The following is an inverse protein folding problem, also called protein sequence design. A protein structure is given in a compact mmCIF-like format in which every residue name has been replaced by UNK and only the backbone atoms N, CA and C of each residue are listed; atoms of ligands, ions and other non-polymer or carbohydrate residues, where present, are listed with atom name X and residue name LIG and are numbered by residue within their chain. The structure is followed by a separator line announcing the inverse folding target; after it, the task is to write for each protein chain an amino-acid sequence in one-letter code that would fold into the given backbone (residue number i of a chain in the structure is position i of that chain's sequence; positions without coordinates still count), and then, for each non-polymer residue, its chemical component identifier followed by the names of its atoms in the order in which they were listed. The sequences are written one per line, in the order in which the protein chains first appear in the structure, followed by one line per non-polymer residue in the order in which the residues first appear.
data_IF_945194039310
#
_entry.id   IF_945194039310
#
_cell.length_a   1.000
_cell.length_b   1.000
_cell.length_c   1.000
_cell.angle_alpha   90.00
_cell.angle_beta   90.00
_cell.angle_gamma   90.00
#
_symmetry.space_group_name_H-M   'P 1'
#
loop_
_entity.id
_entity.type
_entity.pdbx_description
1 polymer ?
#
# COMPACT_ATOMS: atom_id res chain seq x y z
N UNK A 1 -43.84 72.77 -55.72
CA UNK A 1 -44.28 72.14 -55.47
C UNK A 1 -44.81 72.06 -54.12
N UNK A 2 -46.12 73.01 -53.75
CA UNK A 2 -46.86 73.28 -52.57
C UNK A 2 -47.18 72.28 -51.85
N UNK A 3 -46.71 71.91 -50.80
CA UNK A 3 -47.37 70.52 -50.06
C UNK A 3 -48.67 71.21 -49.30
N UNK A 4 -49.86 70.99 -48.90
CA UNK A 4 -50.92 71.13 -48.37
C UNK A 4 -50.70 70.27 -46.99
N UNK A 5 -50.20 70.56 -45.99
CA UNK A 5 -50.37 69.87 -44.87
C UNK A 5 -51.53 70.16 -44.29
N UNK A 6 -52.45 69.06 -44.15
CA UNK A 6 -53.59 68.65 -43.66
C UNK A 6 -53.84 68.50 -42.07
N UNK A 7 -54.21 69.32 -41.34
CA UNK A 7 -54.29 69.41 -39.64
C UNK A 7 -54.71 67.91 -39.76
N UNK A 8 -53.95 67.28 -38.80
CA UNK A 8 -54.27 65.04 -38.20
C UNK A 8 -55.61 65.61 -37.76
N UNK A 9 -56.04 64.61 -37.98
CA UNK A 9 -57.84 64.51 -37.33
C UNK A 9 -57.20 63.91 -35.36
N UNK A 10 -58.15 64.34 -34.64
CA UNK A 10 -58.08 64.32 -33.04
C UNK A 10 -58.11 62.58 -32.82
N UNK A 11 -58.30 61.86 -33.82
CA UNK A 11 -58.44 60.08 -33.84
C UNK A 11 -57.37 59.94 -34.24
N UNK A 12 -56.55 60.51 -35.34
CA UNK A 12 -55.38 59.72 -35.91
C UNK A 12 -54.25 60.22 -34.62
N UNK A 13 -54.20 61.39 -34.20
CA UNK A 13 -53.02 61.75 -33.10
C UNK A 13 -53.88 60.19 -31.94
N UNK A 14 -54.57 60.17 -31.25
CA UNK A 14 -54.82 59.27 -30.23
C UNK A 14 -54.47 57.70 -31.26
N UNK A 15 -54.68 57.28 -31.92
CA UNK A 15 -54.26 56.23 -32.64
C UNK A 15 -52.84 56.26 -32.80
N UNK A 16 -52.30 57.11 -32.91
CA UNK A 16 -50.44 57.08 -32.82
C UNK A 16 -50.12 57.01 -31.96
N UNK A 17 -50.65 57.84 -30.55
CA UNK A 17 -50.27 57.36 -28.89
C UNK A 17 -50.13 56.10 -28.86
N UNK A 18 -51.58 55.09 -28.86
CA UNK A 18 -52.04 54.19 -28.92
C UNK A 18 -51.26 52.85 -29.26
N UNK A 19 -50.57 53.40 -30.83
CA UNK A 19 -49.81 52.73 -31.20
C UNK A 19 -48.20 52.63 -31.01
N UNK A 20 -47.84 53.82 -30.61
CA UNK A 20 -46.58 54.07 -29.59
C UNK A 20 -46.23 53.14 -28.63
N UNK A 21 -47.39 53.83 -28.05
CA UNK A 21 -47.23 52.97 -26.79
C UNK A 21 -47.67 51.24 -26.24
N UNK A 22 -48.46 50.91 -27.51
CA UNK A 22 -48.20 49.46 -27.78
C UNK A 22 -47.39 48.62 -28.52
N UNK A 23 -46.38 49.30 -29.43
CA UNK A 23 -44.66 49.23 -29.74
C UNK A 23 -44.08 49.37 -28.33
N UNK A 24 -44.11 50.10 -27.64
CA UNK A 24 -42.99 50.24 -26.08
C UNK A 24 -43.41 49.12 -25.68
N UNK A 25 -44.46 48.04 -25.28
CA UNK A 25 -44.29 47.11 -24.43
C UNK A 25 -43.82 45.78 -24.09
N UNK A 26 -43.16 45.52 -25.20
CA UNK A 26 -42.52 44.33 -25.56
C UNK A 26 -41.15 44.50 -25.91
N UNK A 27 -39.75 44.69 -24.72
CA UNK A 27 -38.82 44.01 -25.08
C UNK A 27 -39.26 42.39 -24.93
N UNK A 28 -39.33 42.23 -26.04
CA UNK A 28 -38.74 40.28 -26.37
C UNK A 28 -37.35 40.09 -26.08
N UNK A 29 -36.99 39.33 -25.23
CA UNK A 29 -35.43 39.10 -24.85
C UNK A 29 -35.65 37.67 -26.08
N UNK A 30 -35.37 38.28 -27.08
CA UNK A 30 -35.11 37.29 -28.63
C UNK A 30 -34.14 37.59 -28.30
N UNK A 31 -32.96 36.34 -27.85
CA UNK A 31 -31.39 36.35 -27.82
C UNK A 31 -31.41 35.78 -28.62
N UNK A 32 -30.36 35.81 -29.53
CA UNK A 32 -30.13 34.91 -30.23
C UNK A 32 -29.06 33.35 -29.55
N UNK A 33 -29.31 32.42 -30.42
CA UNK A 33 -28.40 31.49 -30.14
C UNK A 33 -26.70 32.04 -29.97
N UNK A 34 -26.27 31.85 -28.95
CA UNK A 34 -25.12 32.51 -28.33
C UNK A 34 -24.30 33.51 -28.21
N UNK A 35 -25.94 34.39 -27.77
CA UNK A 35 -26.16 36.31 -27.23
C UNK A 35 -25.80 36.52 -26.10
N UNK A 36 -25.89 35.39 -25.40
CA UNK A 36 -25.48 35.46 -24.20
C UNK A 36 -24.20 35.03 -23.36
N UNK A 37 -23.72 36.66 -23.33
CA UNK A 37 -22.07 36.43 -22.79
C UNK A 37 -22.09 36.65 -21.26
N UNK A 38 -20.71 36.29 -20.55
CA UNK A 38 -20.62 36.70 -19.43
C UNK A 38 -21.52 37.92 -18.42
N UNK A 39 -21.14 39.53 -19.66
CA UNK A 39 -21.79 40.25 -18.65
C UNK A 39 -23.12 40.40 -18.48
N UNK A 40 -24.02 39.46 -18.90
CA UNK A 40 -25.59 39.25 -19.23
C UNK A 40 -25.84 38.19 -17.64
N UNK A 41 -24.91 37.47 -17.07
CA UNK A 41 -24.74 36.85 -16.31
C UNK A 41 -24.38 37.31 -15.08
N UNK A 42 -25.25 37.54 -14.22
CA UNK A 42 -25.23 38.29 -12.76
C UNK A 42 -24.93 37.15 -11.91
N UNK A 43 -23.81 37.33 -11.17
CA UNK A 43 -23.30 36.21 -10.24
C UNK A 43 -24.22 35.22 -9.63
N UNK A 44 -23.91 34.14 -9.45
CA UNK A 44 -24.92 33.12 -8.89
C UNK A 44 -26.21 33.17 -9.81
N UNK A 45 -26.37 33.77 -11.02
CA UNK A 45 -27.56 33.60 -11.57
C UNK A 45 -27.48 31.98 -12.32
N UNK A 46 -27.32 31.40 -12.23
CA UNK A 46 -27.36 29.50 -12.60
C UNK A 46 -26.62 29.04 -11.47
N UNK A 47 -28.10 28.87 -11.34
CA UNK A 47 -28.38 27.32 -9.56
C UNK A 47 -28.63 25.95 -10.16
N UNK A 48 -28.64 25.09 -9.19
CA UNK A 48 -28.82 24.02 -9.41
C UNK A 48 -29.85 23.63 -10.49
N UNK A 49 -31.02 24.45 -9.33
CA UNK A 49 -32.45 24.10 -9.83
C UNK A 49 -32.53 24.40 -11.41
N UNK A 50 -31.65 25.35 -11.87
CA UNK A 50 -31.47 25.82 -13.36
C UNK A 50 -30.64 25.19 -14.90
N UNK A 51 -30.09 23.86 -13.82
CA UNK A 51 -29.27 23.23 -14.52
C UNK A 51 -30.46 21.86 -14.55
N UNK A 52 -30.60 21.80 -16.05
CA UNK A 52 -31.18 20.20 -16.40
C UNK A 52 -29.99 19.12 -16.01
N UNK A 53 -30.89 17.74 -15.63
CA UNK A 53 -30.15 16.59 -15.81
C UNK A 53 -29.08 16.76 -16.67
N UNK A 54 -28.14 16.17 -16.81
CA UNK A 54 -27.04 15.85 -17.96
C UNK A 54 -27.02 17.11 -18.52
N UNK A 55 -27.32 18.69 -18.23
CA UNK A 55 -26.47 19.82 -18.50
C UNK A 55 -25.25 19.96 -18.67
N UNK A 56 -24.45 19.42 -17.70
CA UNK A 56 -23.17 19.47 -17.67
C UNK A 56 -22.47 18.41 -18.67
N UNK A 57 -21.81 18.16 -19.41
CA UNK A 57 -21.48 16.82 -19.94
C UNK A 57 -19.58 16.52 -20.25
N UNK A 58 -18.84 15.34 -19.68
CA UNK A 58 -17.64 15.32 -19.86
C UNK A 58 -17.09 16.29 -21.10
N UNK A 59 -17.68 16.70 -22.32
CA UNK A 59 -17.04 17.86 -23.43
C UNK A 59 -17.42 19.07 -22.84
N UNK A 60 -18.71 19.31 -21.88
CA UNK A 60 -18.65 20.48 -21.69
C UNK A 60 -17.48 20.92 -20.43
N UNK A 61 -16.49 20.07 -20.02
CA UNK A 61 -15.48 20.49 -19.24
C UNK A 61 -14.33 20.05 -19.67
N UNK A 62 -13.03 21.36 -19.37
CA UNK A 62 -11.76 21.54 -19.77
C UNK A 62 -11.14 20.26 -18.87
N UNK A 63 -10.45 19.27 -20.01
CA UNK A 63 -9.47 18.66 -19.31
C UNK A 63 -8.37 19.08 -18.50
N UNK A 64 -8.66 18.02 -17.51
CA UNK A 64 -7.56 18.81 -16.32
C UNK A 64 -8.22 20.16 -15.45
N UNK A 65 -8.86 20.50 -16.24
CA UNK A 65 -9.65 21.69 -14.64
C UNK A 65 -10.03 21.43 -13.46
N UNK A 66 -10.85 20.08 -13.20
CA UNK A 66 -11.34 19.59 -11.68
C UNK A 66 -10.18 19.20 -10.81
N UNK A 67 -9.71 19.92 -9.95
CA UNK A 67 -8.75 19.67 -8.85
C UNK A 67 -9.42 19.33 -7.50
N UNK A 68 -8.40 18.55 -7.02
CA UNK A 68 -8.72 17.93 -5.22
C UNK A 68 -9.82 18.70 -4.96
N UNK A 69 -9.47 20.25 -4.83
CA UNK A 69 -10.36 21.26 -3.91
C UNK A 69 -12.09 21.19 -4.61
N UNK A 70 -12.32 20.93 -6.06
CA UNK A 70 -13.72 21.13 -6.32
C UNK A 70 -14.51 19.56 -6.27
N UNK A 71 -13.60 18.50 -5.61
CA UNK A 71 -14.26 17.34 -5.67
C UNK A 71 -13.81 16.73 -4.29
N UNK A 72 -15.54 16.43 -3.86
CA UNK A 72 -15.29 15.87 -2.48
C UNK A 72 -14.55 14.37 -2.16
N UNK A 73 -13.23 14.14 -2.21
CA UNK A 73 -12.76 12.81 -2.43
C UNK A 73 -13.70 11.78 -1.60
N UNK A 74 -14.09 11.90 -0.27
CA UNK A 74 -14.66 11.66 0.70
C UNK A 74 -16.10 10.87 -0.10
N UNK A 75 -16.91 11.76 -0.43
CA UNK A 75 -17.84 10.78 -1.31
C UNK A 75 -17.42 9.74 -2.71
N UNK A 76 -16.28 9.91 -3.27
CA UNK A 76 -16.37 9.02 -4.07
C UNK A 76 -15.80 7.73 -3.37
N UNK A 77 -16.18 6.30 -3.85
CA UNK A 77 -16.38 5.14 -3.98
C UNK A 77 -14.80 4.83 -4.08
N UNK A 78 -13.88 3.73 -4.06
CA UNK A 78 -12.40 3.33 -4.05
C UNK A 78 -12.47 3.52 -5.82
N UNK A 79 -11.56 3.97 -6.07
CA UNK A 79 -10.89 3.70 -7.51
C UNK A 79 -10.24 2.72 -7.90
N UNK A 80 -11.07 2.05 -8.72
CA UNK A 80 -10.99 0.46 -9.48
C UNK A 80 -9.87 0.06 -9.51
N UNK A 81 -8.62 1.19 -9.83
CA UNK A 81 -7.13 0.92 -10.11
C UNK A 81 -6.17 1.25 -9.01
N UNK A 82 -6.91 1.84 -7.50
CA UNK A 82 -6.01 2.13 -6.55
C UNK A 82 -6.15 0.72 -5.38
N UNK A 83 -5.71 -0.94 -6.40
CA UNK A 83 -6.12 -1.88 -5.46
C UNK A 83 -4.51 -2.14 -5.09
N UNK A 84 -3.46 -1.14 -5.11
CA UNK A 84 -2.43 -1.46 -4.73
C UNK A 84 -2.42 -0.62 -3.12
N UNK A 85 -2.82 0.77 -3.37
CA UNK A 85 -2.86 1.83 -2.28
C UNK A 85 -3.19 0.87 -0.79
N UNK A 86 -4.25 0.27 -0.45
CA UNK A 86 -5.24 -0.24 0.69
C UNK A 86 -4.14 -1.30 0.58
N UNK A 87 -3.28 -2.09 0.58
CA UNK A 87 -2.10 -2.95 0.72
C UNK A 87 -0.75 -2.64 1.35
N UNK A 88 -0.91 -1.02 1.40
CA UNK A 88 0.53 -0.65 1.64
C UNK A 88 0.28 0.19 3.27
N UNK A 89 0.03 -0.31 3.65
CA UNK A 89 -0.79 0.96 4.98
C UNK A 89 -0.50 -0.39 6.92
N UNK A 90 -0.16 -1.82 6.15
CA UNK A 90 -0.14 -2.73 7.04
C UNK A 90 0.36 -3.83 6.25
N UNK A 91 1.72 -3.33 5.75
CA UNK A 91 2.12 -5.17 5.27
C UNK A 91 2.54 -5.85 6.36
N UNK A 92 0.91 -6.86 6.47
CA UNK A 92 0.65 -7.47 7.39
C UNK A 92 1.63 -8.81 7.14
N UNK A 93 1.57 -8.82 6.04
CA UNK A 93 2.41 -10.20 4.55
C UNK A 93 3.66 -9.38 4.25
N UNK A 94 4.11 -10.20 3.73
CA UNK A 94 5.50 -9.74 2.71
C UNK A 94 5.57 -10.79 1.67
N UNK A 95 5.37 -9.93 0.34
CA UNK A 95 5.21 -11.38 -0.40
C UNK A 95 4.04 -12.43 -0.44
N UNK A 96 3.11 -12.33 0.38
CA UNK A 96 2.05 -13.13 1.03
C UNK A 96 1.86 -13.62 1.85
N UNK A 97 3.16 -13.85 2.62
CA UNK A 97 3.44 -14.66 4.17
C UNK A 97 3.56 -13.61 4.78
N UNK A 98 2.45 -13.95 6.25
CA UNK A 98 2.67 -13.14 6.84
C UNK A 98 4.03 -12.85 8.19
N UNK A 99 3.98 -11.88 8.44
CA UNK A 99 5.27 -11.45 9.21
C UNK A 99 5.33 -12.21 10.84
N UNK A 100 4.93 -13.42 10.14
CA UNK A 100 5.07 -14.33 11.98
C UNK A 100 6.28 -15.20 11.50
N UNK A 101 6.99 -16.15 12.60
CA UNK A 101 7.44 -17.14 12.37
C UNK A 101 6.62 -18.52 12.50
N UNK A 102 7.07 -19.62 11.59
CA UNK A 102 6.49 -20.76 11.58
C UNK A 102 6.11 -21.47 13.11
N UNK A 103 4.89 -22.37 12.75
CA UNK A 103 4.69 -22.64 14.03
C UNK A 103 5.98 -23.72 14.42
N UNK A 104 6.26 -23.95 15.72
CA UNK A 104 7.17 -24.67 16.46
C UNK A 104 8.77 -24.21 16.48
N UNK A 105 8.58 -22.63 16.13
CA UNK A 105 9.70 -21.53 16.06
C UNK A 105 9.16 -20.36 17.05
N UNK A 106 10.18 -19.71 17.69
CA UNK A 106 10.24 -18.70 18.06
C UNK A 106 10.72 -16.83 17.73
N UNK A 107 10.11 -16.03 17.76
CA UNK A 107 10.57 -15.01 17.09
C UNK A 107 11.63 -14.25 17.94
N UNK A 108 13.31 -14.44 17.53
CA UNK A 108 14.10 -13.61 18.47
C UNK A 108 14.52 -12.65 17.41
N UNK A 109 15.00 -11.53 18.43
CA UNK A 109 15.51 -10.07 17.18
C UNK A 109 15.40 -10.41 15.78
N UNK A 110 14.33 -10.31 15.64
CA UNK A 110 13.99 -10.61 13.46
C UNK A 110 13.97 -11.80 12.94
N UNK A 111 14.88 -13.14 13.87
CA UNK A 111 15.10 -14.11 13.36
C UNK A 111 14.38 -15.35 13.93
N UNK A 112 13.69 -16.46 13.37
CA UNK A 112 12.85 -17.22 13.83
C UNK A 112 13.74 -18.44 14.40
N UNK A 113 13.48 -18.80 15.12
CA UNK A 113 14.61 -20.43 16.21
C UNK A 113 13.34 -21.58 16.38
N UNK A 114 13.35 -22.81 16.32
CA UNK A 114 13.26 -23.77 16.58
C UNK A 114 12.95 -23.49 17.84
N UNK A 115 11.95 -23.68 18.78
CA UNK A 115 11.43 -23.76 20.19
C UNK A 115 12.06 -24.62 20.92
N UNK A 116 12.89 -25.82 20.40
CA UNK A 116 13.35 -26.80 20.96
C UNK A 116 14.28 -27.69 20.20
N UNK A 117 15.29 -28.10 21.03
CA UNK A 117 16.39 -29.07 19.87
C UNK A 117 15.42 -29.89 19.13
N UNK A 118 16.19 -29.93 17.86
CA UNK A 118 15.43 -31.16 17.26
C UNK A 118 16.37 -32.32 18.10
N UNK A 119 16.23 -33.31 17.55
CA UNK A 119 16.46 -35.09 17.50
C UNK A 119 18.15 -34.88 17.01
N UNK A 120 18.75 -35.52 17.53
CA UNK A 120 20.65 -35.79 17.11
C UNK A 120 20.69 -35.82 15.98
N UNK A 121 21.46 -35.62 14.85
CA UNK A 121 22.16 -35.22 13.90
C UNK A 121 23.53 -36.54 13.96
N UNK A 122 23.52 -37.38 13.04
CA UNK A 122 24.89 -38.34 12.95
C UNK A 122 25.77 -37.01 12.44
N UNK A 123 25.99 -35.98 11.66
CA UNK A 123 27.20 -35.41 11.21
C UNK A 123 26.59 -34.17 11.10
N UNK A 124 27.46 -33.07 11.18
CA UNK A 124 27.02 -31.49 10.97
C UNK A 124 26.42 -31.40 9.96
N UNK A 125 26.72 -32.03 8.63
CA UNK A 125 26.06 -31.96 7.13
C UNK A 125 24.83 -32.21 7.27
N UNK A 126 24.47 -33.61 7.71
CA UNK A 126 22.92 -33.98 8.35
C UNK A 126 22.43 -32.89 8.82
N UNK A 127 22.26 -31.82 9.91
CA UNK A 127 21.68 -30.85 10.02
C UNK A 127 21.62 -29.86 10.06
N UNK A 128 22.80 -29.39 8.86
CA UNK A 128 22.58 -28.40 7.95
C UNK A 128 21.70 -29.15 6.66
N UNK A 129 21.89 -30.00 6.24
CA UNK A 129 20.53 -30.33 5.48
C UNK A 129 18.94 -30.81 5.79
N UNK A 130 18.97 -30.77 7.21
CA UNK A 130 17.98 -30.95 7.82
C UNK A 130 17.09 -29.66 8.07
N UNK A 131 17.85 -28.66 8.61
CA UNK A 131 17.36 -27.03 8.21
C UNK A 131 17.06 -26.26 6.73
N UNK A 132 18.00 -27.38 6.40
CA UNK A 132 17.99 -26.57 4.74
C UNK A 132 16.09 -26.91 4.18
N UNK A 133 16.27 -28.26 4.48
CA UNK A 133 15.00 -28.96 3.89
C UNK A 133 13.75 -28.22 4.35
N UNK A 134 13.69 -27.33 5.43
CA UNK A 134 12.56 -26.54 6.18
C UNK A 134 12.66 -25.64 5.63
N UNK A 135 13.66 -25.56 4.62
CA UNK A 135 13.33 -23.77 4.86
C UNK A 135 14.91 -22.69 5.68
N UNK A 136 15.12 -23.23 6.46
CA UNK A 136 16.14 -22.70 7.47
C UNK A 136 17.63 -22.88 7.12
N UNK A 137 18.28 -22.02 8.25
CA UNK A 137 20.00 -22.60 8.58
C UNK A 137 20.69 -22.77 9.71
N UNK A 138 21.61 -23.18 9.84
CA UNK A 138 22.48 -23.61 11.02
C UNK A 138 22.86 -22.45 11.29
N UNK A 139 22.31 -21.93 12.91
CA UNK A 139 22.66 -20.33 12.97
C UNK A 139 24.16 -20.69 13.56
N UNK A 140 24.45 -19.13 13.37
CA UNK A 140 26.40 -19.04 13.85
C UNK A 140 26.19 -19.14 15.62
N UNK A 141 27.76 -19.78 15.63
CA UNK A 141 27.95 -19.76 17.23
C UNK A 141 27.53 -18.74 18.11
N UNK A 142 27.11 -17.50 17.89
CA UNK A 142 27.34 -16.32 18.64
C UNK A 142 25.78 -15.85 18.16
N UNK A 143 25.25 -15.99 17.02
CA UNK A 143 23.81 -15.98 17.76
C UNK A 143 23.17 -16.77 18.29
N UNK A 144 23.70 -18.08 17.99
CA UNK A 144 22.62 -19.06 19.44
C UNK A 144 23.29 -18.55 20.76
N UNK A 145 24.48 -18.28 21.16
CA UNK A 145 24.91 -18.07 21.84
C UNK A 145 24.20 -16.59 22.78
N UNK A 146 23.93 -16.07 21.74
CA UNK A 146 22.82 -14.54 22.31
C UNK A 146 21.39 -15.20 22.78
N UNK A 147 20.75 -16.45 22.25
CA UNK A 147 20.00 -16.78 22.33
C UNK A 147 19.71 -18.03 24.04
N UNK A 148 20.41 -18.26 23.89
CA UNK A 148 20.42 -19.13 25.87
C UNK A 148 19.97 -18.61 26.81
N UNK A 149 19.06 -17.46 26.93
CA UNK A 149 18.49 -16.88 28.04
C UNK A 149 16.84 -16.90 27.48
N UNK A 150 16.27 -17.70 26.26
CA UNK A 150 15.30 -17.58 25.83
C UNK A 150 14.97 -18.98 24.98
N UNK A 151 16.01 -20.00 24.86
CA UNK A 151 16.11 -21.18 24.34
C UNK A 151 16.87 -22.37 24.96
N UNK A 152 16.19 -23.45 25.14
CA UNK A 152 17.01 -24.69 25.72
C UNK A 152 17.77 -24.88 24.67
N UNK A 153 19.68 -24.70 24.64
CA UNK A 153 20.40 -25.29 24.09
C UNK A 153 20.99 -26.49 24.31
N UNK A 154 20.37 -27.22 25.36
CA UNK A 154 20.67 -28.55 25.67
C UNK A 154 21.83 -28.77 27.21
N UNK A 155 21.79 -30.15 27.77
CA UNK A 155 22.89 -29.62 29.12
C UNK A 155 23.85 -30.11 28.81
N UNK A 156 24.19 -30.39 28.09
CA UNK A 156 26.12 -30.41 27.52
C UNK A 156 26.76 -31.69 28.06
N UNK A 157 25.75 -32.55 27.73
CA UNK A 157 25.94 -33.76 28.35
C UNK A 157 25.79 -34.94 27.10
N UNK A 158 26.99 -35.73 26.74
CA UNK A 158 25.97 -36.74 25.55
C UNK A 158 25.98 -35.72 24.38
N UNK A 159 25.38 -35.95 23.48
CA UNK A 159 24.75 -35.22 22.46
C UNK A 159 24.34 -34.11 22.67
N UNK A 160 23.81 -33.76 24.01
CA UNK A 160 23.16 -32.98 24.17
C UNK A 160 23.84 -31.12 24.64
N UNK A 161 24.40 -31.16 23.20
CA UNK A 161 24.93 -29.59 22.62
C UNK A 161 24.37 -29.45 21.32
N UNK A 162 24.16 -27.81 20.44
CA UNK A 162 24.03 -27.63 19.63
C UNK A 162 24.42 -27.36 18.43
N UNK A 163 24.58 -28.06 17.39
CA UNK A 163 25.38 -27.74 16.17
C UNK A 163 25.52 -26.47 15.76
N UNK A 164 26.37 -25.68 14.99
CA UNK A 164 26.71 -24.47 14.57
C UNK A 164 26.77 -24.62 13.32
N UNK A 165 26.66 -23.42 12.35
CA UNK A 165 27.53 -23.41 11.07
C UNK A 165 28.91 -23.55 10.89
N UNK A 166 29.67 -23.49 11.78
CA UNK A 166 30.96 -23.51 11.64
C UNK A 166 31.46 -24.79 11.32
N UNK A 167 32.82 -24.58 9.90
CA UNK A 167 33.09 -26.12 9.57
C UNK A 167 34.36 -25.29 9.30
N UNK A 168 35.77 -25.82 9.49
CA UNK A 168 37.19 -26.23 9.78
C UNK A 168 37.86 -27.02 9.65
N UNK A 169 39.55 -27.07 9.70
CA UNK A 169 39.90 -28.29 9.33
C UNK A 169 40.67 -27.78 10.94
N UNK A 170 40.97 -29.02 11.45
CA UNK A 170 41.62 -29.23 12.91
C UNK A 170 43.21 -28.41 12.72
N UNK A 171 43.79 -27.91 13.41
CA UNK A 171 45.40 -27.70 13.00
C UNK A 171 46.00 -29.11 13.69
N UNK A 172 47.07 -29.49 12.77
CA UNK A 172 48.01 -30.33 12.42
C UNK A 172 47.43 -32.00 13.00
N UNK A 173 46.31 -32.14 12.53
CA UNK A 173 45.39 -33.74 12.17
C UNK A 173 45.38 -34.14 10.60
N UNK A 174 45.18 -33.06 9.63
CA UNK A 174 45.21 -33.82 8.57
C UNK A 174 43.58 -34.33 8.39
N UNK A 175 43.08 -33.86 7.14
CA UNK A 175 41.71 -34.38 6.85
C UNK A 175 40.45 -34.61 7.58
N UNK A 176 40.66 -34.24 8.99
CA UNK A 176 39.70 -34.45 10.31
C UNK A 176 38.92 -32.86 10.10
N UNK A 177 37.64 -32.49 10.03
CA UNK A 177 37.13 -31.03 10.24
C UNK A 177 36.20 -31.12 11.33
N UNK A 178 36.49 -29.61 12.01
CA UNK A 178 35.67 -29.55 13.32
C UNK A 178 34.49 -28.96 13.19
N UNK A 179 33.41 -28.57 14.02
CA UNK A 179 32.59 -27.62 13.97
C UNK A 179 32.69 -26.98 15.91
N UNK A 180 32.29 -25.55 15.83
CA UNK A 180 31.71 -25.53 17.16
C UNK A 180 30.10 -25.94 17.89
N UNK A 181 30.25 -26.61 18.70
CA UNK A 181 29.28 -26.51 19.42
C UNK A 181 28.77 -26.07 20.70
N UNK A 182 27.71 -25.40 20.86
CA UNK A 182 27.08 -24.76 21.95
C UNK A 182 25.87 -25.77 23.35
N UNK A 183 26.27 -25.63 24.39
CA UNK A 183 25.26 -25.61 25.58
C UNK A 183 24.53 -24.96 26.25
N UNK A 184 23.10 -25.40 27.06
CA UNK A 184 22.67 -24.05 28.00
C UNK A 184 23.69 -23.38 28.73
N UNK A 185 24.91 -23.87 28.81
CA UNK A 185 25.41 -22.50 29.69
C UNK A 185 25.73 -21.42 28.79
N UNK A 186 26.32 -21.57 27.68
CA UNK A 186 26.83 -20.87 26.36
C UNK A 186 28.21 -21.58 26.47
N UNK A 187 28.47 -22.57 27.04
CA UNK A 187 30.25 -22.96 26.48
C UNK A 187 30.11 -23.18 25.32
N UNK A 188 31.35 -23.01 24.30
CA UNK A 188 31.53 -23.10 23.36
C UNK A 188 32.75 -24.14 23.26
N UNK A 189 32.65 -25.24 22.13
CA UNK A 189 33.45 -26.72 22.68
C UNK A 189 33.39 -26.94 21.28
N UNK A 190 34.60 -27.64 20.64
CA UNK A 190 35.13 -28.29 19.82
C UNK A 190 34.88 -29.41 19.57
N UNK A 191 34.20 -29.64 18.30
CA UNK A 191 33.82 -31.07 18.02
C UNK A 191 33.96 -31.86 16.66
N UNK A 192 34.34 -33.05 16.44
CA UNK A 192 34.10 -34.11 15.11
C UNK A 192 33.18 -33.38 14.49
N UNK A 193 33.38 -33.10 12.56
CA UNK A 193 31.80 -32.85 12.14
C UNK A 193 30.80 -34.17 11.76
N UNK A 194 31.89 -35.48 12.44
CA UNK A 194 31.19 -36.62 12.34
C UNK A 194 30.27 -37.17 13.63
N UNK A 195 30.90 -36.60 14.93
CA UNK A 195 29.87 -36.58 16.23
C UNK A 195 29.08 -36.28 16.15
N UNK A 196 27.90 -37.33 16.58
CA UNK A 196 26.16 -36.77 16.89
C UNK A 196 26.30 -35.43 17.58
N UNK A 197 25.19 -34.62 17.22
CA UNK A 197 24.96 -33.37 18.05
C UNK A 197 23.51 -33.45 17.98
N UNK A 198 23.10 -32.70 18.82
CA UNK A 198 21.45 -32.25 18.70
C UNK A 198 21.77 -30.63 17.66
N UNK A 199 20.79 -29.91 17.20
CA UNK A 199 20.60 -28.85 16.48
C UNK A 199 19.62 -28.15 16.84
N UNK A 200 19.46 -26.41 16.97
CA UNK A 200 18.64 -25.50 16.46
C UNK A 200 18.50 -25.12 14.97
N UNK A 201 17.47 -24.84 14.08
CA UNK A 201 16.99 -24.32 12.97
C UNK A 201 17.04 -22.58 13.11
N UNK A 202 17.39 -22.01 12.30
CA UNK A 202 16.92 -20.43 12.27
C UNK A 202 16.41 -20.39 10.85
N UNK A 203 15.36 -19.41 10.97
CA UNK A 203 14.55 -19.14 9.61
C UNK A 203 14.43 -17.82 9.74
N UNK A 204 14.85 -17.06 8.16
CA UNK A 204 14.31 -15.99 7.77
C UNK A 204 12.69 -15.19 8.39
N UNK A 205 12.21 -14.16 8.79
CA UNK A 205 11.33 -13.95 9.13
C UNK A 205 9.63 -13.79 8.06
N UNK A 206 10.48 -13.69 7.31
CA UNK A 206 9.63 -13.75 5.66
C UNK A 206 10.36 -14.82 5.09
N UNK A 207 9.31 -15.86 4.93
CA UNK A 207 9.42 -16.68 3.96
C UNK A 207 8.04 -16.76 3.58
#
# INVERSE_FOLDING_TARGET
MKIAVTRPSPAMIVALIALVAALSGTAYAALGKNSVGTRQLKAKAVTSGKLATNAVTSIKVAKNSLTGADINVGALGTVPNAANAASAGNAGTVGGHAAACPEGTVLIRGVCFDSNPNPEAATLKAAADACASKGGYLPAPMELFSTRSVLNLGSGVGTAHMFTDSYYSAVGTGSNYTTIVIDGTGKLTEQGVDAPSQYICAYALVR
#
